data_IF_333753075637
#
_entry.id   IF_333753075637
#
_cell.length_a   1.000
_cell.length_b   1.000
_cell.length_c   1.000
_cell.angle_alpha   90.00
_cell.angle_beta   90.00
_cell.angle_gamma   90.00
#
_symmetry.space_group_name_H-M   'P 1'
#
loop_
_entity.id
_entity.type
_entity.pdbx_description
1 polymer ?
#
# COMPACT_ATOMS: atom_id res chain seq x y z
N UNK A 1 8.04 16.71 -4.93
CA UNK A 1 7.58 16.97 -3.61
C UNK A 1 6.08 16.31 -3.22
N UNK A 2 6.34 15.61 -2.39
CA UNK A 2 5.08 15.19 -1.63
C UNK A 2 4.15 15.56 -1.20
N UNK A 3 3.12 16.26 -1.67
CA UNK A 3 2.09 17.15 -1.21
C UNK A 3 1.70 16.47 0.78
N UNK A 4 1.37 16.91 1.78
CA UNK A 4 1.02 16.29 2.74
C UNK A 4 -0.39 16.04 2.42
N UNK A 5 -1.07 14.78 2.45
CA UNK A 5 -2.17 14.29 2.28
C UNK A 5 -3.33 14.87 3.75
N UNK A 6 -4.36 15.37 3.55
CA UNK A 6 -5.18 15.89 4.38
C UNK A 6 -6.13 14.41 5.05
N UNK A 7 -6.39 14.85 6.53
CA UNK A 7 -7.19 13.97 7.40
C UNK A 7 -8.08 12.88 6.50
N UNK A 8 -9.14 14.11 6.14
CA UNK A 8 -9.91 13.53 4.83
C UNK A 8 -9.42 12.93 4.03
N UNK A 9 -8.64 12.72 3.04
CA UNK A 9 -8.06 11.88 2.41
C UNK A 9 -7.83 10.56 2.70
N UNK A 10 -6.64 10.55 4.32
CA UNK A 10 -6.37 9.52 4.47
C UNK A 10 -8.09 8.26 5.30
N UNK A 11 -8.83 9.43 5.53
CA UNK A 11 -10.15 8.26 5.92
C UNK A 11 -10.85 7.84 4.02
N UNK A 12 -10.58 8.78 3.83
CA UNK A 12 -11.35 7.61 2.44
C UNK A 12 -10.41 6.56 1.74
N UNK A 13 -8.76 6.59 1.99
CA UNK A 13 -8.48 5.64 1.10
C UNK A 13 -8.35 4.68 2.50
N UNK A 14 -8.58 4.94 4.17
CA UNK A 14 -8.84 3.98 4.94
C UNK A 14 -9.95 2.95 4.61
N UNK A 15 -11.28 3.57 4.02
CA UNK A 15 -12.52 2.99 3.41
C UNK A 15 -12.21 2.64 2.56
N UNK A 16 -11.93 2.81 1.70
CA UNK A 16 -11.43 2.31 -0.14
C UNK A 16 -10.73 0.85 0.45
N UNK A 17 -9.48 0.77 1.24
CA UNK A 17 -9.01 -0.01 1.37
C UNK A 17 -9.64 -0.95 2.63
N UNK A 18 -10.07 -0.68 3.13
CA UNK A 18 -11.16 -1.59 4.12
C UNK A 18 -12.15 -2.36 2.83
N UNK A 19 -12.32 -1.92 1.94
CA UNK A 19 -13.45 -2.43 0.61
C UNK A 19 -12.67 -3.35 -0.27
N UNK A 20 -11.33 -3.14 0.25
CA UNK A 20 -10.66 -4.37 -0.86
C UNK A 20 -10.29 -3.71 -1.96
N UNK A 21 -9.84 -2.28 -1.93
CA UNK A 21 -9.20 -1.45 -3.01
C UNK A 21 -7.75 -2.20 -2.70
N UNK A 22 -6.82 -2.19 -4.00
CA UNK A 22 -5.78 -2.84 -3.87
C UNK A 22 -4.81 -1.22 -3.55
N UNK A 23 -3.93 -1.56 -2.43
CA UNK A 23 -3.09 -0.17 -2.42
C UNK A 23 -2.36 0.16 -3.25
N UNK A 24 -1.77 -0.27 -4.75
CA UNK A 24 -1.46 0.38 -5.70
C UNK A 24 -2.16 0.97 -6.55
N UNK A 25 -3.43 1.27 -6.24
CA UNK A 25 -4.40 1.75 -6.81
C UNK A 25 -4.66 2.73 -6.40
N UNK A 26 -5.31 2.73 -5.14
CA UNK A 26 -5.02 3.64 -4.10
C UNK A 26 -3.81 4.65 -3.96
N UNK A 27 -2.95 4.22 -4.16
CA UNK A 27 -1.20 5.04 -4.36
C UNK A 27 -1.23 5.56 -5.56
N UNK A 28 -1.53 5.38 -6.77
CA UNK A 28 -2.25 6.20 -7.41
C UNK A 28 -3.23 7.80 -8.22
N UNK A 29 -4.10 6.71 -7.09
CA UNK A 29 -4.95 8.00 -7.05
C UNK A 29 -5.25 9.28 -6.48
N UNK A 30 -4.28 8.78 -5.67
CA UNK A 30 -3.49 9.73 -4.52
C UNK A 30 -1.81 10.51 -4.16
N UNK A 31 -1.43 9.79 -5.15
CA UNK A 31 0.05 10.28 -5.64
C UNK A 31 0.68 10.05 -4.37
N UNK A 32 0.51 8.68 -3.71
CA UNK A 32 1.97 8.48 -2.71
C UNK A 32 2.30 6.94 -2.93
N UNK A 33 3.22 6.75 -1.89
CA UNK A 33 3.67 5.28 -2.45
C UNK A 33 3.01 4.62 -1.96
N UNK A 34 2.85 3.31 -2.62
CA UNK A 34 1.80 2.04 -1.31
C UNK A 34 2.51 1.88 -0.77
N UNK A 35 3.65 1.75 -0.15
CA UNK A 35 4.74 1.43 1.03
C UNK A 35 3.96 2.55 2.18
N UNK A 36 3.33 3.55 2.22
CA UNK A 36 2.84 4.39 2.88
C UNK A 36 1.44 4.05 3.53
N UNK A 37 0.49 3.87 2.66
CA UNK A 37 -0.60 2.85 2.93
C UNK A 37 -0.44 1.59 3.58
N UNK A 38 0.30 0.70 3.24
CA UNK A 38 0.78 -0.17 4.08
C UNK A 38 1.29 -0.01 5.37
N UNK A 39 1.87 1.11 5.97
CA UNK A 39 2.93 1.70 6.84
C UNK A 39 1.86 1.65 7.41
N UNK A 40 0.84 2.54 7.29
CA UNK A 40 -0.09 3.08 7.91
C UNK A 40 -1.28 2.47 8.27
N UNK A 41 -1.68 1.26 7.29
CA UNK A 41 -2.66 0.06 7.44
C UNK A 41 -2.44 -0.72 8.44
N UNK A 42 -1.01 -1.15 8.47
CA UNK A 42 -0.44 -1.71 9.80
C UNK A 42 -0.27 -0.85 11.00
N UNK A 43 -0.34 0.37 10.88
CA UNK A 43 0.27 1.06 12.24
C UNK A 43 -1.37 1.51 13.21
N UNK A 44 -2.31 1.50 12.23
CA UNK A 44 -3.66 1.86 12.51
C UNK A 44 -4.54 0.42 12.50
N UNK A 45 -3.89 -0.64 11.99
CA UNK A 45 -4.94 -1.96 12.57
C UNK A 45 -5.49 -1.91 11.40
N UNK A 46 -5.69 -1.33 10.05
CA UNK A 46 -7.05 -1.03 9.45
C UNK A 46 -7.47 -3.09 8.60
N UNK A 47 -6.63 -3.61 8.97
CA UNK A 47 -7.11 -4.85 8.86
C UNK A 47 -7.79 -5.87 10.08
N UNK A 48 -7.74 -5.34 11.07
CA UNK A 48 -8.25 -6.15 12.01
C UNK A 48 -9.17 -6.60 12.40
N UNK A 49 -10.13 -5.35 12.13
CA UNK A 49 -11.55 -4.91 12.08
C UNK A 49 -12.31 -6.05 10.80
N UNK A 50 -11.54 -6.24 10.07
CA UNK A 50 -12.46 -7.37 9.14
C UNK A 50 -11.71 -8.91 9.03
N UNK A 51 -10.53 -9.39 9.63
CA UNK A 51 -9.58 -10.16 9.49
C UNK A 51 -10.00 -11.34 10.24
N UNK A 52 -11.54 -11.31 10.72
CA UNK A 52 -11.96 -13.15 10.79
C UNK A 52 -12.86 -13.22 9.62
N UNK A 53 -12.99 -12.70 8.65
CA UNK A 53 -13.78 -12.86 7.61
C UNK A 53 -13.16 -13.27 5.86
N UNK A 54 -11.71 -12.97 5.94
CA UNK A 54 -11.33 -13.62 4.46
C UNK A 54 -10.20 -13.50 4.14
N UNK A 55 -9.62 -14.60 4.17
CA UNK A 55 -8.03 -15.25 4.17
C UNK A 55 -7.36 -13.75 3.09
N UNK A 56 -6.22 -13.18 3.35
CA UNK A 56 -5.65 -12.62 2.31
C UNK A 56 -5.65 -13.15 0.80
N UNK A 57 -6.20 -12.02 0.12
CA UNK A 57 -6.39 -12.66 -1.42
C UNK A 57 -4.86 -12.92 -1.88
N UNK A 58 -4.96 -14.03 -3.03
CA UNK A 58 -3.69 -14.39 -3.67
C UNK A 58 -3.20 -13.01 -4.34
N UNK A 59 -4.05 -11.81 -4.59
CA UNK A 59 -3.55 -10.83 -5.22
C UNK A 59 -2.74 -10.00 -4.79
N UNK A 60 -3.22 -9.45 -2.98
CA UNK A 60 -2.81 -9.15 -2.53
C UNK A 60 -1.24 -9.38 -1.67
N UNK A 61 -1.33 -11.02 -2.08
CA UNK A 61 0.26 -11.32 -1.79
C UNK A 61 0.99 -11.37 -2.83
N UNK A 62 1.06 -11.30 -4.17
CA UNK A 62 1.46 -10.86 -5.19
C UNK A 62 1.85 -9.68 -5.29
N UNK A 63 1.10 -8.54 -5.02
CA UNK A 63 1.10 -7.17 -5.04
C UNK A 63 2.52 -6.93 -3.93
N UNK A 64 2.50 -7.41 -2.61
CA UNK A 64 3.35 -7.27 -2.00
C UNK A 64 5.19 -7.84 -2.46
N UNK A 65 4.80 -9.13 -3.19
CA UNK A 65 6.08 -9.66 -3.19
C UNK A 65 6.96 -8.59 -5.02
N UNK A 66 5.77 -8.12 -5.39
CA UNK A 66 6.25 -7.09 -6.54
C UNK A 66 6.71 -6.05 -5.87
N UNK A 67 6.24 -5.24 -4.68
CA UNK A 67 6.83 -3.66 -4.14
C UNK A 67 7.96 -4.63 -3.53
N UNK A 68 7.81 -5.25 -2.99
CA UNK A 68 9.46 -5.88 -2.16
C UNK A 68 10.68 -6.23 -3.47
N UNK A 69 10.44 -6.65 -4.34
CA UNK A 69 11.31 -6.86 -5.52
C UNK A 69 11.78 -5.45 -6.15
N UNK A 70 10.52 -4.55 -6.59
CA UNK A 70 10.95 -3.53 -6.98
C UNK A 70 12.14 -2.54 -5.92
N UNK A 71 11.64 -2.57 -5.01
CA UNK A 71 12.54 -2.13 -3.72
C UNK A 71 13.71 -2.71 -3.78
N UNK A 72 14.03 -3.94 -4.38
CA UNK A 72 15.44 -4.55 -4.39
C UNK A 72 15.95 -4.29 -5.75
N UNK A 73 15.38 -3.83 -6.74
CA UNK A 73 15.97 -3.49 -7.92
C UNK A 73 16.16 -2.03 -7.70
N UNK A 74 15.07 -0.92 -6.87
CA UNK A 74 16.15 0.11 -6.97
C UNK A 74 17.23 0.38 -5.92
N UNK A 75 17.38 -0.78 -5.42
CA UNK A 75 18.78 -0.61 -4.23
C UNK A 75 19.62 -1.08 -4.72
N UNK A 76 19.54 -2.13 -5.98
CA UNK A 76 20.83 -2.27 -6.56
C UNK A 76 21.85 -1.33 -7.59
N UNK A 77 22.63 -0.68 -7.33
CA UNK A 77 23.40 0.29 -7.83
C UNK A 77 23.70 -0.22 -9.18
N UNK A 78 22.98 0.43 -10.58
CA UNK A 78 23.18 0.41 -11.75
C UNK A 78 25.23 0.32 -11.91
N UNK A 79 25.82 -0.96 -11.78
CA UNK A 79 26.79 -0.81 -12.53
C UNK A 79 27.10 -0.65 -13.57
N UNK A 80 27.67 1.03 -14.07
CA UNK A 80 27.79 0.73 -15.07
C UNK A 80 29.15 0.01 -15.59
N UNK A 81 28.66 -0.32 -17.30
CA UNK A 81 30.01 -0.66 -17.89
C UNK A 81 31.24 0.01 -17.52
#
# INVERSE_FOLDING_TARGET
MTTPLSSADWAEIEAEYRAGMPAKVLAQRYSIRPGTIHSRACKKKWRETRVRAAAQTQAERLERAVDRLETILQRVPRANP
#
